data_IF_295625605497
#
_entry.id   IF_295625605497
#
_cell.length_a   1.000
_cell.length_b   1.000
_cell.length_c   1.000
_cell.angle_alpha   90.00
_cell.angle_beta   90.00
_cell.angle_gamma   90.00
#
_symmetry.space_group_name_H-M   'P 1'
#
loop_
_entity.id
_entity.type
_entity.pdbx_description
1 polymer ?
#
# COMPACT_ATOMS: atom_id res chain seq x y z
N UNK A 1 17.91 -9.33 3.29
CA UNK A 1 16.68 -9.11 2.37
C UNK A 1 15.58 -10.17 2.21
N UNK A 2 14.17 -9.84 2.45
CA UNK A 2 12.73 -11.16 2.17
C UNK A 2 12.60 -10.28 0.50
N UNK A 3 12.82 -11.11 0.06
CA UNK A 3 12.27 -10.96 -1.49
C UNK A 3 10.53 -11.74 -1.61
N UNK A 4 9.66 -11.26 -2.37
CA UNK A 4 8.33 -11.89 -2.85
C UNK A 4 7.91 -11.85 -3.94
N UNK A 5 7.34 -12.51 -4.70
CA UNK A 5 6.68 -12.21 -5.84
C UNK A 5 5.58 -11.95 -5.81
N UNK A 6 4.61 -11.07 -6.66
CA UNK A 6 3.66 -10.69 -6.65
C UNK A 6 2.93 -10.63 -8.09
N UNK A 7 2.35 -11.60 -8.08
CA UNK A 7 1.37 -12.13 -9.79
C UNK A 7 1.03 -10.95 -10.21
N UNK A 8 0.22 -10.36 -9.56
CA UNK A 8 -0.54 -8.90 -10.32
C UNK A 8 -1.34 -7.87 -8.75
N UNK A 9 -2.46 -7.51 -9.25
CA UNK A 9 -2.63 -6.16 -8.53
C UNK A 9 -3.35 -6.68 -7.16
N UNK A 10 -3.78 -7.81 -7.78
CA UNK A 10 -4.42 -7.99 -6.56
C UNK A 10 -3.80 -8.89 -5.22
N UNK A 11 -3.08 -9.67 -5.48
CA UNK A 11 -2.13 -10.07 -4.77
C UNK A 11 -1.28 -8.87 -4.42
N UNK A 12 -0.59 -7.58 -4.45
CA UNK A 12 -0.32 -6.65 -4.45
C UNK A 12 -1.43 -5.89 -3.30
N UNK A 13 -3.01 -5.64 -3.48
CA UNK A 13 -3.62 -5.26 -2.33
C UNK A 13 -3.52 -6.36 -1.29
N UNK A 14 -3.88 -7.63 -1.62
CA UNK A 14 -3.80 -8.52 -0.33
C UNK A 14 -2.54 -8.90 0.22
N UNK A 15 -1.55 -8.53 0.20
CA UNK A 15 -0.64 -8.02 1.36
C UNK A 15 -0.89 -6.11 1.52
N UNK A 16 -0.90 -6.17 0.80
CA UNK A 16 -1.23 -4.30 2.22
C UNK A 16 -2.09 -4.59 3.10
N UNK A 17 -3.26 -5.14 2.55
CA UNK A 17 -4.75 -5.70 3.49
C UNK A 17 -4.02 -6.38 5.01
N UNK A 18 -2.85 -7.61 4.89
CA UNK A 18 -2.38 -8.18 5.70
C UNK A 18 -1.09 -7.14 6.89
N UNK A 19 -0.20 -6.30 5.89
CA UNK A 19 0.29 -5.40 6.28
C UNK A 19 -0.12 -4.25 7.33
N UNK A 20 -1.06 -3.94 6.82
CA UNK A 20 -2.26 -2.56 7.39
C UNK A 20 -2.84 -3.30 8.50
N UNK A 21 -3.37 -4.24 8.96
CA UNK A 21 -3.66 -5.25 9.85
C UNK A 21 -3.07 -5.34 11.31
N UNK A 22 -1.43 -5.58 10.88
CA UNK A 22 -0.53 -6.01 11.76
C UNK A 22 0.31 -4.71 12.08
N UNK A 23 0.25 -3.12 11.49
CA UNK A 23 0.83 -2.47 11.71
C UNK A 23 0.47 -1.69 13.14
N UNK A 24 1.75 -1.65 13.89
CA UNK A 24 1.29 -0.90 15.15
C UNK A 24 1.19 0.90 15.03
N UNK A 25 0.48 1.45 15.73
CA UNK A 25 0.36 2.99 15.66
C UNK A 25 1.45 3.29 15.69
N UNK A 26 1.42 4.28 14.88
CA UNK A 26 3.21 4.89 14.92
C UNK A 26 3.75 5.15 13.80
N UNK A 27 3.27 3.86 13.02
CA UNK A 27 4.25 3.53 11.75
C UNK A 27 4.59 4.28 10.90
N UNK A 28 5.52 4.14 10.28
CA UNK A 28 6.17 5.08 9.18
C UNK A 28 6.38 3.98 8.19
N UNK A 29 5.92 3.99 6.70
CA UNK A 29 6.52 3.17 5.52
C UNK A 29 7.35 3.93 4.53
N UNK A 30 8.38 3.46 4.10
CA UNK A 30 8.56 4.30 2.97
C UNK A 30 8.45 3.23 1.85
N UNK A 31 7.86 3.89 0.54
CA UNK A 31 7.47 2.94 -0.77
C UNK A 31 8.40 3.37 -1.64
N UNK A 32 9.50 3.01 -2.39
CA UNK A 32 10.26 3.17 -3.30
C UNK A 32 9.85 2.03 -4.88
N UNK A 33 10.04 2.91 -5.77
CA UNK A 33 10.01 2.19 -7.12
C UNK A 33 9.34 3.18 -8.13
N UNK A 34 9.64 2.87 -9.44
CA UNK A 34 9.46 3.40 -10.46
C UNK A 34 7.60 3.88 -10.62
N UNK A 35 7.52 4.80 -11.43
CA UNK A 35 5.88 5.06 -11.85
C UNK A 35 5.38 3.97 -12.35
N UNK A 36 4.36 3.72 -11.96
CA UNK A 36 3.91 2.05 -12.21
C UNK A 36 4.01 0.92 -11.74
N UNK A 37 5.04 1.23 -10.62
CA UNK A 37 5.42 0.05 -10.20
C UNK A 37 5.01 -0.85 -8.81
N UNK A 38 3.13 -0.12 -9.06
CA UNK A 38 2.38 -0.61 -7.60
C UNK A 38 2.15 0.15 -6.81
N UNK A 39 2.86 0.84 -6.40
CA UNK A 39 2.71 1.81 -4.78
C UNK A 39 1.49 2.03 -4.26
N UNK A 40 0.82 3.18 -4.94
CA UNK A 40 -0.55 3.44 -4.66
C UNK A 40 -1.60 2.20 -4.66
N UNK A 41 -1.18 0.84 -5.51
CA UNK A 41 -2.39 -0.22 -5.13
C UNK A 41 -1.45 -0.74 -4.00
N UNK A 42 -0.56 -1.16 -3.60
CA UNK A 42 0.05 -1.42 -1.86
C UNK A 42 -0.71 -0.42 -1.15
N UNK A 43 -0.76 0.95 -1.33
CA UNK A 43 -1.06 1.44 -0.29
C UNK A 43 -2.68 1.17 0.12
N UNK A 44 -3.32 1.59 -1.41
CA UNK A 44 -4.69 0.98 -1.27
C UNK A 44 -5.40 -0.47 -0.46
N UNK A 45 -4.28 -1.42 -0.22
CA UNK A 45 -4.40 -2.50 0.44
C UNK A 45 -4.46 -1.95 1.89
N UNK A 46 -3.11 -1.46 2.07
CA UNK A 46 -2.61 -1.05 3.41
C UNK A 46 -4.28 -0.43 4.17
N UNK A 47 -4.69 0.52 3.67
CA UNK A 47 -5.96 1.09 3.73
C UNK A 47 -7.47 0.30 4.17
N UNK A 48 -7.44 -0.86 3.14
CA UNK A 48 -8.46 -1.67 3.44
C UNK A 48 -7.87 -2.22 5.01
N UNK A 49 -6.88 -3.10 5.07
CA UNK A 49 -6.38 -3.23 6.01
C UNK A 49 -6.71 -2.66 7.47
N UNK A 50 -6.56 -1.17 7.26
CA UNK A 50 -6.60 -0.18 8.50
C UNK A 50 -8.47 0.06 8.78
N UNK A 51 -9.07 -0.61 7.79
CA UNK A 51 -10.63 0.20 7.93
C UNK A 51 -10.89 0.90 6.97
N UNK A 52 -10.03 1.75 6.09
CA UNK A 52 -10.60 2.85 5.27
C UNK A 52 -11.53 2.38 4.39
N UNK A 53 -12.63 2.81 3.97
CA UNK A 53 -14.01 2.67 3.14
C UNK A 53 -13.99 3.38 2.29
N UNK A 54 -13.33 5.06 2.16
CA UNK A 54 -12.96 5.93 1.23
C UNK A 54 -11.64 5.59 0.10
N UNK A 55 -12.10 6.29 -0.61
CA UNK A 55 -10.75 5.96 -2.03
C UNK A 55 -10.06 6.71 -1.65
N UNK A 56 -8.68 5.64 -1.83
CA UNK A 56 -7.06 6.18 -1.68
C UNK A 56 -6.80 6.45 -3.08
N UNK A 57 -6.50 7.64 -3.50
CA UNK A 57 -6.15 7.93 -4.52
C UNK A 57 -4.54 8.41 -4.30
N UNK A 58 -3.56 8.42 -5.24
CA UNK A 58 -2.36 9.05 -5.16
C UNK A 58 -2.38 10.56 -5.13
N UNK A 59 -1.65 11.35 -3.82
CA UNK A 59 -1.55 12.45 -3.91
C UNK A 59 -0.38 13.48 -4.22
N UNK A 60 -0.15 12.82 -5.68
CA UNK A 60 0.90 12.99 -6.88
C UNK A 60 0.59 14.59 -6.77
N UNK A 61 -0.36 15.41 -6.84
CA UNK A 61 -0.70 16.65 -7.38
C UNK A 61 -1.37 17.89 -5.85
N UNK A 62 -1.53 16.73 -4.73
CA UNK A 62 -1.86 17.63 -3.37
C UNK A 62 -1.22 17.63 -2.21
N UNK A 63 -0.19 17.15 -2.62
CA UNK A 63 1.14 17.70 -2.03
C UNK A 63 1.54 19.62 -2.21
N UNK A 64 1.48 19.69 -0.48
CA UNK A 64 1.37 21.47 -0.60
C UNK A 64 2.95 21.39 0.13
#
# INVERSE_FOLDING_TARGET
>A
MTKILLADAEATRSLGVRLGESLPAGSVILLEGDLGAGKTTLVQGIGKGLGITEQIVSPTFTLI
#
